data_IF_869783957226
#
_entry.id   IF_869783957226
#
_cell.length_a   1.000
_cell.length_b   1.000
_cell.length_c   1.000
_cell.angle_alpha   90.00
_cell.angle_beta   90.00
_cell.angle_gamma   90.00
#
_symmetry.space_group_name_H-M   'P 1'
#
loop_
_entity.id
_entity.type
_entity.pdbx_description
1 polymer ?
#
# COMPACT_ATOMS: atom_id res chain seq x y z
N UNK A 1 -4.30 -20.47 10.56
CA UNK A 1 -4.22 -18.99 10.63
C UNK A 1 -5.00 -18.70 8.82
N UNK A 2 -5.61 -17.94 8.11
CA UNK A 2 -6.04 -18.10 7.27
C UNK A 2 -5.11 -17.10 5.92
N UNK A 3 -4.97 -17.48 4.77
CA UNK A 3 -4.11 -17.55 3.99
C UNK A 3 -4.76 -16.90 2.91
N UNK A 4 -3.71 -15.92 2.20
CA UNK A 4 -4.03 -15.40 0.78
C UNK A 4 -2.94 -14.51 0.40
N UNK A 5 -2.97 -14.90 -0.91
CA UNK A 5 -1.72 -14.61 -2.62
C UNK A 5 -2.26 -13.30 -2.44
N UNK A 6 -1.12 -12.21 -2.04
CA UNK A 6 -0.43 -11.07 -2.78
C UNK A 6 0.45 -11.24 -3.61
N UNK A 7 0.06 -10.03 -4.06
CA UNK A 7 1.14 -9.44 -5.43
C UNK A 7 2.66 -9.72 -5.13
N UNK A 8 3.19 -9.22 -3.71
CA UNK A 8 4.44 -9.67 -3.78
C UNK A 8 4.48 -10.51 -2.45
N UNK A 9 3.94 -11.61 -2.31
CA UNK A 9 3.90 -12.89 -1.13
C UNK A 9 2.82 -13.01 -0.58
N UNK A 10 2.75 -14.03 0.41
CA UNK A 10 2.05 -14.76 0.84
C UNK A 10 1.08 -13.46 2.59
N UNK A 11 -0.02 -13.70 2.50
CA UNK A 11 -0.25 -12.46 3.85
C UNK A 11 -1.33 -14.12 4.24
N UNK A 12 -0.88 -13.43 5.36
CA UNK A 12 -2.02 -14.75 6.79
C UNK A 12 -2.63 -13.52 7.40
N UNK A 13 -3.76 -13.99 7.95
CA UNK A 13 -4.42 -13.63 9.36
C UNK A 13 -4.14 -14.11 10.64
N UNK A 14 -3.29 -13.83 11.99
CA UNK A 14 -3.35 -13.91 12.99
C UNK A 14 -4.13 -13.27 14.38
N UNK A 15 -3.74 -14.02 15.56
CA UNK A 15 -4.05 -13.29 16.41
C UNK A 15 -3.45 -13.23 17.44
N UNK A 16 -2.39 -12.28 18.04
CA UNK A 16 -1.73 -11.94 18.61
C UNK A 16 -1.88 -12.21 19.50
N UNK A 17 -1.98 -12.89 20.91
CA UNK A 17 -2.68 -12.91 22.38
C UNK A 17 -1.77 -12.17 23.22
N UNK A 18 -0.27 -12.23 23.22
CA UNK A 18 0.22 -11.40 24.35
C UNK A 18 -0.24 -9.51 23.64
N UNK A 19 -0.38 -9.60 22.68
CA UNK A 19 -0.78 -7.53 21.99
C UNK A 19 0.62 -7.63 22.05
N UNK A 20 0.60 -6.18 21.69
CA UNK A 20 2.20 -5.34 21.21
C UNK A 20 2.32 -4.31 22.24
N UNK A 21 3.71 -3.95 22.40
CA UNK A 21 4.42 -3.11 23.42
C UNK A 21 4.12 -1.78 23.28
N UNK A 22 3.48 -1.06 24.26
CA UNK A 22 2.72 0.18 23.82
C UNK A 22 4.08 1.57 24.62
N UNK A 23 4.48 1.50 25.79
CA UNK A 23 5.28 1.70 26.32
C UNK A 23 5.78 1.61 27.36
N UNK A 24 7.06 1.81 28.12
CA UNK A 24 7.52 1.35 29.47
C UNK A 24 7.07 2.22 30.03
N UNK A 25 5.99 1.41 31.42
CA UNK A 25 5.52 1.92 32.64
C UNK A 25 6.68 1.85 34.06
N UNK A 26 7.38 3.00 34.09
CA UNK A 26 8.40 3.21 34.92
C UNK A 26 7.73 3.31 36.65
N UNK A 27 6.40 3.44 37.17
CA UNK A 27 5.98 2.87 38.29
C UNK A 27 5.87 1.67 38.61
N UNK A 28 5.67 0.99 37.37
CA UNK A 28 4.83 -0.50 37.68
C UNK A 28 6.01 -1.32 36.81
N UNK A 29 7.67 -0.89 36.59
CA UNK A 29 8.28 -1.64 36.01
C UNK A 29 8.32 -2.87 35.28
N UNK A 30 7.33 -2.51 34.23
CA UNK A 30 6.87 -3.38 33.03
C UNK A 30 6.19 -3.13 32.03
N UNK A 31 6.57 -3.34 30.77
CA UNK A 31 5.74 -2.92 29.56
C UNK A 31 4.66 -3.17 29.47
N UNK A 32 3.83 -1.61 29.35
CA UNK A 32 2.81 -1.94 29.02
C UNK A 32 2.37 -2.53 27.56
N UNK A 33 1.00 -3.24 27.41
CA UNK A 33 0.76 -3.90 26.31
C UNK A 33 -0.31 -3.65 25.80
N UNK A 34 -0.98 -3.40 24.49
CA UNK A 34 -2.17 -3.35 23.77
C UNK A 34 -2.71 -4.73 24.32
N UNK A 35 -3.90 -4.87 24.29
CA UNK A 35 -4.77 -6.40 24.46
C UNK A 35 -4.76 -6.96 23.04
N UNK A 36 -5.35 -8.34 22.90
CA UNK A 36 -4.80 -8.82 21.81
C UNK A 36 -6.06 -8.26 20.77
N UNK A 37 -5.23 -8.49 19.57
CA UNK A 37 -5.68 -7.94 18.65
C UNK A 37 -5.02 -8.68 17.24
N UNK A 38 -6.32 -8.56 16.23
CA UNK A 38 -5.79 -9.45 15.06
C UNK A 38 -4.60 -8.34 14.42
N UNK A 39 -3.72 -9.50 13.71
CA UNK A 39 -2.17 -8.44 13.12
C UNK A 39 -2.68 -9.50 12.10
N UNK A 40 -1.70 -9.02 10.44
CA UNK A 40 -1.55 -9.71 9.29
C UNK A 40 0.18 -9.79 9.47
N UNK A 41 0.59 -10.92 9.35
CA UNK A 41 1.68 -11.25 8.70
C UNK A 41 1.71 -11.48 7.54
N UNK A 42 3.23 -10.81 6.80
CA UNK A 42 3.27 -10.80 5.21
C UNK A 42 4.40 -11.03 5.37
N UNK A 43 4.52 -12.47 4.10
CA UNK A 43 5.90 -13.02 4.03
C UNK A 43 6.22 -12.38 2.29
N UNK A 44 7.51 -12.07 2.26
CA UNK A 44 8.15 -11.82 0.83
C UNK A 44 8.53 -13.00 0.12
N UNK A 45 8.20 -14.57 0.46
CA UNK A 45 8.79 -15.80 -0.45
C UNK A 45 10.53 -15.08 -0.54
N UNK A 46 11.00 -14.83 0.83
CA UNK A 46 12.66 -15.01 0.49
C UNK A 46 12.88 -16.03 1.01
N UNK A 47 14.04 -16.67 0.38
CA UNK A 47 14.86 -18.14 0.83
C UNK A 47 15.22 -17.95 2.22
N UNK A 48 15.33 -19.24 3.00
CA UNK A 48 15.66 -19.78 3.55
C UNK A 48 17.48 -18.83 4.42
N UNK A 49 17.71 -18.82 3.39
CA UNK A 49 19.01 -18.11 3.68
C UNK A 49 19.70 -16.50 3.92
N UNK A 50 19.02 -15.83 2.99
CA UNK A 50 19.25 -14.80 3.45
C UNK A 50 17.82 -13.24 3.44
N UNK A 51 17.58 -12.36 3.88
CA UNK A 51 16.66 -11.77 4.02
C UNK A 51 16.63 -10.52 2.81
N UNK A 52 15.66 -10.52 1.66
CA UNK A 52 16.11 -9.64 0.55
C UNK A 52 16.08 -8.16 1.13
N UNK A 53 17.25 -7.32 0.30
CA UNK A 53 16.82 -6.26 0.19
C UNK A 53 15.80 -5.61 0.73
N UNK A 54 14.76 -5.50 -0.44
CA UNK A 54 13.69 -5.06 -0.50
C UNK A 54 12.90 -5.13 0.52
N UNK A 55 12.89 -6.59 1.33
CA UNK A 55 12.40 -6.83 2.58
C UNK A 55 13.04 -5.14 3.92
N UNK A 56 13.62 -5.59 3.88
CA UNK A 56 14.56 -4.26 4.43
C UNK A 56 14.09 -2.99 4.03
N UNK A 57 14.17 -2.92 3.01
CA UNK A 57 13.75 -1.49 2.35
C UNK A 57 12.52 -1.11 2.72
N UNK A 58 12.00 -1.73 2.67
CA UNK A 58 10.38 -2.14 3.21
C UNK A 58 9.93 -0.86 4.55
N UNK A 59 10.70 -2.48 5.41
CA UNK A 59 10.87 -2.52 6.73
C UNK A 59 11.45 -0.19 7.11
N UNK A 60 12.26 -0.05 6.56
CA UNK A 60 13.27 0.83 6.83
C UNK A 60 12.78 1.61 6.14
N UNK A 61 11.99 2.72 4.86
CA UNK A 61 11.12 3.20 4.06
C UNK A 61 9.80 3.74 5.15
N UNK A 62 9.15 2.47 5.18
CA UNK A 62 7.87 2.86 6.27
C UNK A 62 8.49 3.18 8.00
N UNK A 63 8.99 2.88 7.77
CA UNK A 63 9.28 3.05 9.63
C UNK A 63 10.00 4.91 9.70
N UNK A 64 11.03 5.26 8.91
CA UNK A 64 11.18 6.54 8.54
C UNK A 64 10.33 7.20 7.80
N UNK A 65 9.49 7.22 7.17
CA UNK A 65 8.71 8.04 6.17
C UNK A 65 7.46 7.93 5.93
N UNK A 66 6.81 6.82 6.95
CA UNK A 66 5.51 6.59 6.41
C UNK A 66 4.59 7.30 7.20
N UNK A 67 5.03 7.57 8.42
CA UNK A 67 4.22 8.86 9.51
C UNK A 67 3.28 8.28 10.09
N UNK A 68 2.27 8.69 9.86
CA UNK A 68 0.88 8.45 10.56
C UNK A 68 -0.08 7.56 9.45
N UNK A 69 0.15 8.17 8.35
CA UNK A 69 -0.39 7.82 7.30
C UNK A 69 -0.26 6.50 6.76
N UNK A 70 0.76 5.89 7.03
CA UNK A 70 0.88 4.16 6.75
C UNK A 70 0.75 3.06 7.59
N UNK A 71 0.68 2.07 7.35
CA UNK A 71 0.16 1.03 8.32
C UNK A 71 0.98 0.76 8.61
N UNK A 72 0.79 0.23 10.36
CA UNK A 72 1.57 0.37 11.13
C UNK A 72 2.50 -1.35 11.44
N UNK A 73 3.59 -1.13 11.20
CA UNK A 73 4.80 -2.59 11.60
C UNK A 73 5.03 -2.44 13.13
N UNK A 74 4.68 -3.64 13.50
CA UNK A 74 4.96 -4.03 14.83
C UNK A 74 6.16 -4.92 15.00
N UNK A 75 6.49 -5.59 13.72
CA UNK A 75 8.13 -6.06 14.07
C UNK A 75 7.88 -7.12 12.99
N UNK A 76 9.09 -8.14 13.06
CA UNK A 76 9.13 -9.02 12.00
C UNK A 76 9.51 -10.33 12.61
N UNK A 77 9.12 -11.50 12.22
CA UNK A 77 9.18 -12.81 13.21
C UNK A 77 9.44 -13.47 11.87
N UNK A 78 9.50 -15.00 12.00
CA UNK A 78 10.07 -16.05 11.45
C UNK A 78 8.85 -17.19 11.25
N UNK A 79 8.32 -17.57 10.04
CA UNK A 79 7.46 -18.82 10.18
C UNK A 79 8.42 -19.93 10.67
N UNK A 80 7.57 -21.07 11.59
CA UNK A 80 8.60 -22.14 11.99
C UNK A 80 8.73 -23.01 10.83
N UNK A 81 7.27 -23.33 9.94
CA UNK A 81 7.30 -24.19 9.33
C UNK A 81 8.16 -24.10 7.90
N UNK A 82 8.64 -23.02 7.60
CA UNK A 82 9.42 -23.17 6.48
C UNK A 82 10.49 -21.90 6.72
N UNK A 83 10.87 -21.53 7.73
CA UNK A 83 11.75 -20.83 8.02
C UNK A 83 11.71 -19.25 7.34
N UNK A 84 10.80 -18.88 6.94
CA UNK A 84 11.07 -17.34 5.55
C UNK A 84 10.56 -16.56 7.14
N UNK A 85 11.17 -15.31 6.46
CA UNK A 85 11.09 -14.13 7.94
C UNK A 85 9.65 -13.17 6.76
N UNK A 86 8.70 -12.80 7.92
CA UNK A 86 7.45 -11.84 7.97
C UNK A 86 7.29 -10.67 8.98
N UNK A 87 6.55 -10.04 8.17
CA UNK A 87 6.50 -8.45 8.58
C UNK A 87 5.08 -8.93 10.15
N UNK A 88 5.24 -8.77 11.06
CA UNK A 88 4.00 -8.83 11.86
C UNK A 88 3.32 -7.17 11.98
N UNK A 89 2.14 -6.77 10.78
CA UNK A 89 1.74 -5.64 10.37
C UNK A 89 0.42 -5.38 11.29
N UNK A 90 -0.28 -4.47 10.84
CA UNK A 90 -2.10 -3.53 11.79
C UNK A 90 -2.43 -4.06 10.73
N UNK A 91 -3.51 -4.94 10.85
CA UNK A 91 -4.25 -6.00 10.47
C UNK A 91 -5.46 -4.86 10.07
N UNK A 92 -6.10 -4.49 8.82
CA UNK A 92 -6.80 -3.48 8.12
C UNK A 92 -8.54 -4.17 7.91
N UNK A 93 -8.74 -4.13 8.74
CA UNK A 93 -10.69 -4.82 8.63
C UNK A 93 -10.90 -5.20 7.57
N UNK A 94 -11.42 -3.72 6.99
CA UNK A 94 -11.54 -3.49 5.38
C UNK A 94 -10.80 -4.06 4.00
N UNK A 95 -9.70 -4.64 4.19
CA UNK A 95 -8.88 -5.22 3.29
C UNK A 95 -8.46 -3.75 2.31
N UNK A 96 -8.13 -3.93 1.09
CA UNK A 96 -7.34 -3.05 0.43
C UNK A 96 -8.38 -1.62 0.19
N UNK A 97 -8.20 -0.26 -0.43
CA UNK A 97 -9.35 0.31 -0.83
C UNK A 97 -10.20 -0.13 -1.83
N UNK A 98 -9.46 -1.04 -2.42
CA UNK A 98 -10.20 -1.35 -4.44
C UNK A 98 -11.32 -2.51 -3.18
N UNK A 99 -10.88 -3.33 -2.56
CA UNK A 99 -11.71 -4.21 -1.81
C UNK A 99 -12.86 -3.85 -0.91
N UNK A 100 -12.72 -2.55 -0.46
CA UNK A 100 -13.39 -1.75 0.71
C UNK A 100 -14.46 -1.03 -0.52
N UNK A 101 -14.12 -0.68 -1.33
CA UNK A 101 -15.07 -0.43 -2.74
C UNK A 101 -15.97 -1.60 -3.42
N UNK A 102 -15.76 -2.01 -3.60
CA UNK A 102 -16.12 -3.59 -4.34
C UNK A 102 -17.32 -3.88 -3.08
N UNK A 103 -17.24 -4.24 -1.74
CA UNK A 103 -18.14 -4.31 -1.09
C UNK A 103 -18.84 -3.69 -0.30
N UNK A 104 -18.60 -2.44 -0.64
CA UNK A 104 -19.32 -1.42 0.86
C UNK A 104 -19.25 -0.25 -0.06
N UNK A 105 -19.14 0.21 -1.45
CA UNK A 105 -19.34 1.27 -1.78
C UNK A 105 -20.62 2.02 -1.65
N UNK A 106 -21.76 1.40 -1.54
CA UNK A 106 -23.26 1.83 -1.51
C UNK A 106 -22.70 2.43 0.08
N UNK A 107 -22.43 2.27 0.90
CA UNK A 107 -22.38 2.09 2.36
C UNK A 107 -21.22 3.47 2.57
N UNK A 108 -20.67 3.33 1.57
CA UNK A 108 -20.15 5.04 1.59
C UNK A 108 -20.32 6.18 1.44
N UNK A 109 -20.74 7.03 2.28
CA UNK A 109 -21.37 8.03 2.40
C UNK A 109 -20.05 8.88 1.72
N UNK A 110 -20.55 10.31 1.15
CA UNK A 110 -19.25 11.08 0.15
C UNK A 110 -18.39 11.74 1.45
N UNK A 111 -19.05 11.91 2.80
CA UNK A 111 -18.08 12.23 3.83
C UNK A 111 -17.34 11.04 4.03
N UNK A 112 -17.17 10.20 4.23
CA UNK A 112 -16.50 8.76 4.02
C UNK A 112 -15.45 8.82 2.74
N UNK A 113 -16.02 9.12 1.09
CA UNK A 113 -15.18 9.78 0.08
C UNK A 113 -14.01 10.49 0.54
N UNK A 114 -14.46 11.60 0.84
CA UNK A 114 -13.85 12.71 1.03
C UNK A 114 -12.81 12.49 2.44
N UNK A 115 -13.06 12.04 3.15
CA UNK A 115 -11.94 11.36 4.29
C UNK A 115 -11.09 10.39 3.79
N UNK A 116 -11.90 9.57 3.60
CA UNK A 116 -10.61 8.57 2.45
C UNK A 116 -9.83 9.22 1.76
N UNK A 117 -10.20 10.01 0.98
CA UNK A 117 -9.11 11.06 0.11
C UNK A 117 -8.13 11.62 0.47
N UNK A 118 -8.47 12.87 1.51
CA UNK A 118 -7.78 13.19 2.21
C UNK A 118 -6.38 12.73 3.51
N UNK A 119 -6.58 11.13 3.57
CA UNK A 119 -5.82 11.20 4.68
C UNK A 119 -4.31 10.50 3.38
N UNK A 120 -5.52 9.63 2.25
CA UNK A 120 -4.42 9.28 1.30
C UNK A 120 -3.64 10.03 0.87
N UNK A 121 -4.11 11.38 0.29
CA UNK A 121 -3.10 12.60 -0.21
C UNK A 121 -2.27 13.05 0.94
N UNK A 122 -2.57 13.11 2.32
CA UNK A 122 -1.67 13.32 3.42
C UNK A 122 -0.35 12.61 3.51
N UNK A 123 -0.86 11.36 3.12
CA UNK A 123 0.20 10.02 3.46
C UNK A 123 1.34 10.30 2.07
N UNK A 124 0.58 10.67 0.89
CA UNK A 124 1.46 10.86 -0.48
C UNK A 124 2.48 12.08 -0.07
N UNK A 125 1.90 13.14 0.65
CA UNK A 125 2.48 14.23 0.65
C UNK A 125 3.74 13.97 1.47
N UNK A 126 3.84 13.38 2.84
CA UNK A 126 4.78 12.45 3.68
C UNK A 126 5.80 12.04 2.57
N UNK A 127 5.39 11.01 2.15
CA UNK A 127 6.38 10.11 1.21
C UNK A 127 7.20 11.32 0.64
N UNK A 128 6.59 12.41 -0.26
CA UNK A 128 7.03 13.02 -1.32
C UNK A 128 7.82 14.18 -0.63
N UNK A 129 7.49 14.27 0.73
CA UNK A 129 8.54 15.26 1.64
C UNK A 129 9.38 14.99 1.98
N UNK A 130 9.74 13.20 2.09
CA UNK A 130 10.74 12.92 2.03
C UNK A 130 11.71 12.55 1.25
N UNK A 131 11.33 12.98 -0.08
CA UNK A 131 11.79 13.19 -1.37
C UNK A 131 12.11 11.28 -1.89
N UNK A 132 10.98 10.90 -1.72
CA UNK A 132 10.75 9.53 -1.97
C UNK A 132 9.94 9.51 -3.36
N UNK A 133 9.65 8.55 -4.02
CA UNK A 133 8.25 8.39 -4.95
C UNK A 133 8.05 6.83 -4.35
N UNK A 134 6.96 6.87 -4.82
CA UNK A 134 6.02 5.06 -4.21
C UNK A 134 6.42 4.33 -5.62
N UNK A 135 5.95 4.76 -6.94
CA UNK A 135 6.14 4.06 -8.29
C UNK A 135 5.31 3.01 -8.46
N UNK A 136 4.55 2.23 -7.19
CA UNK A 136 3.45 1.35 -7.63
C UNK A 136 2.15 2.14 -6.39
N UNK A 137 1.79 3.59 -6.50
CA UNK A 137 0.43 3.96 -6.01
C UNK A 137 -1.02 3.59 -6.36
N UNK A 138 -1.23 2.66 -6.17
CA UNK A 138 -3.05 2.27 -6.45
C UNK A 138 -3.67 1.86 -5.07
N UNK A 139 -5.24 1.65 -5.96
CA UNK A 139 -6.14 1.15 -4.22
C UNK A 139 -6.02 -0.09 -3.51
N UNK A 140 -4.98 -0.82 -4.66
CA UNK A 140 -4.50 -1.84 -3.78
C UNK A 140 -3.37 -1.94 -2.89
N UNK A 141 -2.97 -1.27 -3.00
CA UNK A 141 -1.50 -0.49 -1.82
C UNK A 141 -1.98 0.18 -0.82
N UNK A 142 -3.13 0.77 -0.69
CA UNK A 142 -4.05 1.52 0.25
C UNK A 142 -4.96 0.36 1.13
N UNK A 143 -4.92 0.10 2.51
CA UNK A 143 -5.65 -0.70 3.42
C UNK A 143 -6.58 0.34 4.39
N UNK A 144 -7.46 -0.22 4.72
CA UNK A 144 -8.29 0.16 5.82
C UNK A 144 -8.91 -0.15 6.55
N UNK A 145 -8.41 0.70 7.98
CA UNK A 145 -8.98 -0.36 9.37
C UNK A 145 -10.78 -0.05 9.45
N UNK A 146 -10.84 1.07 8.97
CA UNK A 146 -12.71 1.48 9.55
C UNK A 146 -12.56 1.98 7.67
N UNK A 147 -14.16 2.06 7.54
CA UNK A 147 -14.42 2.82 6.02
C UNK A 147 -13.45 4.17 5.83
N UNK A 148 -13.13 4.82 6.48
CA UNK A 148 -12.76 6.20 6.82
C UNK A 148 -11.45 6.28 7.33
N UNK A 149 -10.46 5.09 7.53
CA UNK A 149 -9.70 5.41 8.13
C UNK A 149 -8.53 4.60 7.20
N UNK A 150 -7.60 5.22 6.11
CA UNK A 150 -6.96 4.56 5.12
C UNK A 150 -5.38 4.87 5.69
N UNK A 151 -4.38 3.76 5.10
CA UNK A 151 -3.37 3.88 5.48
C UNK A 151 -2.87 2.75 3.82
N UNK A 152 -1.87 3.76 3.72
CA UNK A 152 -0.51 3.34 2.52
C UNK A 152 0.58 2.11 3.08
N UNK A 153 0.57 0.71 1.97
CA UNK A 153 1.64 0.29 2.92
C UNK A 153 2.39 -0.20 1.55
N UNK A 154 3.10 -0.93 1.41
CA UNK A 154 4.04 -1.24 0.20
C UNK A 154 5.26 -0.24 -0.73
N UNK A 155 6.18 0.03 0.88
CA UNK A 155 7.25 0.85 0.27
C UNK A 155 8.04 -0.01 -0.26
N UNK A 156 8.28 -0.75 -0.48
CA UNK A 156 9.48 -2.06 -1.27
C UNK A 156 9.89 -1.04 -2.69
N UNK A 157 9.39 -0.60 -3.78
CA UNK A 157 9.57 0.26 -4.49
C UNK A 157 9.77 1.72 -3.92
N UNK A 158 9.87 2.50 -2.73
CA UNK A 158 9.80 3.42 -2.32
C UNK A 158 11.48 4.17 -2.60
N UNK A 159 11.61 5.03 -3.85
CA UNK A 159 13.31 5.38 -3.65
C UNK A 159 13.03 7.17 -3.86
N UNK A 160 14.42 7.79 -3.66
CA UNK A 160 14.64 8.98 -4.35
C UNK A 160 14.53 8.79 -5.69
N UNK A 161 13.91 9.76 -6.22
CA UNK A 161 13.71 10.08 -8.20
C UNK A 161 14.89 10.17 -8.70
N UNK A 162 15.90 10.52 -7.83
CA UNK A 162 17.76 11.17 -8.21
C UNK A 162 18.37 9.40 -7.98
N UNK A 163 17.84 8.56 -7.37
CA UNK A 163 18.71 7.43 -7.52
C UNK A 163 17.85 5.88 -8.31
N UNK A 164 16.95 6.73 -9.01
CA UNK A 164 16.32 5.79 -10.20
C UNK A 164 17.05 6.13 -11.23
N UNK A 165 18.57 5.59 -11.03
CA UNK A 165 19.36 5.41 -12.12
C UNK A 165 19.33 3.84 -13.14
N UNK A 166 18.49 4.25 -14.38
CA UNK A 166 18.31 2.87 -15.07
C UNK A 166 17.49 1.68 -14.80
N UNK A 167 16.51 2.00 -13.61
CA UNK A 167 15.47 0.31 -14.06
C UNK A 167 15.00 0.18 -15.09
N UNK A 168 15.44 -0.76 -15.35
CA UNK A 168 15.63 -1.82 -16.93
C UNK A 168 13.73 -1.94 -17.20
N UNK A 169 12.63 -1.71 -16.15
CA UNK A 169 11.20 -2.40 -15.72
C UNK A 169 10.28 -1.36 -15.76
N UNK A 170 9.21 -0.96 -16.14
CA UNK A 170 8.01 -0.27 -15.83
C UNK A 170 7.38 -1.29 -14.51
N UNK A 171 6.86 -0.55 -13.50
CA UNK A 171 6.53 -1.28 -12.51
C UNK A 171 5.53 -0.62 -12.04
N UNK A 172 4.26 -1.45 -11.73
CA UNK A 172 3.03 -0.98 -10.96
C UNK A 172 1.83 -1.59 -11.81
N UNK A 173 0.61 -1.45 -11.33
CA UNK A 173 -0.07 -1.67 -11.59
C UNK A 173 -1.44 -0.95 -12.95
N UNK A 174 -0.94 -1.42 -14.28
CA UNK A 174 -0.99 -0.54 -15.99
C UNK A 174 -1.70 0.76 -15.51
N UNK A 175 -3.03 0.94 -15.35
CA UNK A 175 -4.31 1.99 -15.02
C UNK A 175 -3.26 2.96 -14.18
N UNK A 176 -2.63 2.49 -13.12
CA UNK A 176 -2.38 4.11 -12.45
C UNK A 176 -0.68 4.47 -13.23
N UNK A 177 -0.50 3.75 -14.16
CA UNK A 177 1.19 4.51 -14.70
C UNK A 177 0.90 5.50 -15.47
N UNK A 178 1.84 6.28 -15.07
CA UNK A 178 1.42 8.05 -15.88
C UNK A 178 2.07 7.47 -17.27
N UNK A 179 1.84 8.22 -18.25
CA UNK A 179 2.23 8.41 -19.77
C UNK A 179 3.49 8.31 -19.71
N UNK A 180 4.15 9.49 -18.76
CA UNK A 180 5.56 9.46 -19.05
C UNK A 180 6.26 8.75 -18.56
N UNK A 181 5.90 7.77 -17.26
CA UNK A 181 6.41 6.28 -17.32
C UNK A 181 6.47 5.36 -18.24
N UNK A 182 5.01 5.25 -19.04
CA UNK A 182 4.98 4.44 -20.65
C UNK A 182 5.81 5.14 -21.33
N UNK A 183 6.01 5.81 -21.63
CA UNK A 183 7.28 6.55 -22.32
C UNK A 183 8.52 5.86 -22.26
N UNK A 184 9.02 5.53 -21.05
CA UNK A 184 10.06 5.19 -20.48
C UNK A 184 10.91 6.42 -19.73
N UNK A 185 10.65 7.31 -19.70
CA UNK A 185 10.65 8.17 -18.45
C UNK A 185 10.68 8.20 -16.86
N UNK A 186 11.47 8.58 -16.46
CA UNK A 186 11.70 8.00 -14.77
C UNK A 186 10.34 8.17 -14.10
N UNK A 187 10.81 7.53 -12.87
CA UNK A 187 9.43 7.90 -12.01
C UNK A 187 9.77 9.39 -11.24
N UNK A 188 8.55 9.85 -11.40
CA UNK A 188 8.66 10.89 -10.22
C UNK A 188 7.72 11.50 -9.20
N UNK A 189 7.54 12.16 -8.54
CA UNK A 189 6.85 12.65 -7.86
C UNK A 189 5.31 12.90 -8.75
N UNK A 190 5.06 13.88 -9.53
CA UNK A 190 3.96 13.99 -10.26
C UNK A 190 3.47 12.16 -11.13
N UNK A 191 4.71 11.12 -11.57
CA UNK A 191 4.01 9.85 -11.35
C UNK A 191 3.02 9.44 -10.61
N UNK A 192 3.69 9.96 -9.50
CA UNK A 192 2.57 9.54 -8.09
C UNK A 192 1.05 10.31 -8.52
N UNK A 193 1.23 11.58 -8.69
CA UNK A 193 0.13 12.23 -8.74
C UNK A 193 -1.03 11.81 -9.82
N UNK A 194 -0.38 11.55 -10.29
CA UNK A 194 -1.31 10.75 -11.54
C UNK A 194 -1.95 9.52 -10.98
N UNK A 195 -1.34 8.66 -10.51
CA UNK A 195 -2.21 7.59 -9.98
C UNK A 195 -2.95 7.81 -9.05
N UNK A 196 -3.10 9.14 -7.77
CA UNK A 196 -3.30 9.75 -6.98
C UNK A 196 -5.14 10.21 -7.68
N UNK A 197 -4.90 10.15 -8.94
CA UNK A 197 -5.87 11.07 -10.13
C UNK A 197 -6.89 9.79 -10.56
N UNK A 198 -6.34 8.66 -10.54
CA UNK A 198 -6.67 7.28 -10.85
C UNK A 198 -7.52 6.74 -9.43
N UNK A 199 -6.67 6.91 -8.53
CA UNK A 199 -7.66 6.39 -7.67
C UNK A 199 -8.45 7.39 -7.16
N UNK A 200 -8.54 8.89 -7.46
CA UNK A 200 -9.84 9.77 -6.89
C UNK A 200 -10.70 8.76 -7.48
N UNK A 201 -10.74 9.01 -9.07
CA UNK A 201 -11.83 8.72 -9.82
C UNK A 201 -12.47 7.53 -9.28
N UNK A 202 -11.75 6.32 -9.09
CA UNK A 202 -12.29 5.00 -8.56
C UNK A 202 -13.49 5.31 -6.72
N UNK A 203 -12.35 6.04 -6.18
CA UNK A 203 -13.54 6.56 -4.94
C UNK A 203 -14.65 6.66 -5.51
N UNK A 204 -14.88 7.81 -6.61
CA UNK A 204 -16.15 9.05 -7.18
C UNK A 204 -17.11 7.50 -7.73
N UNK A 205 -16.82 6.99 -8.59
CA UNK A 205 -17.52 6.49 -9.41
C UNK A 205 -17.40 4.90 -8.55
N UNK A 206 -16.87 4.11 -7.82
CA UNK A 206 -16.99 2.98 -7.30
C UNK A 206 -16.48 1.37 -7.99
N UNK A 207 -16.14 2.48 -9.53
CA UNK A 207 -15.28 1.00 -10.77
C UNK A 207 -14.14 1.17 -10.49
N UNK A 208 -13.47 -0.14 -10.79
CA UNK A 208 -11.85 0.14 -11.38
C UNK A 208 -11.77 0.66 -12.28
N UNK A 209 -10.40 1.38 -12.51
CA UNK A 209 -9.99 2.67 -13.89
C UNK A 209 -10.11 1.70 -15.14
N UNK A 210 -10.61 1.96 -16.31
CA UNK A 210 -10.98 1.53 -17.10
C UNK A 210 -11.65 0.14 -17.39
N UNK A 211 -12.84 -0.63 -16.41
CA UNK A 211 -13.36 -1.66 -16.08
C UNK A 211 -13.78 -2.82 -17.29
N UNK A 212 -14.08 -1.72 -18.61
CA UNK A 212 -14.83 -2.46 -19.40
C UNK A 212 -13.56 -2.42 -20.62
N UNK A 213 -12.61 -2.32 -20.44
CA UNK A 213 -10.98 -1.83 -21.16
C UNK A 213 -10.22 -3.42 -20.86
N UNK A 214 -9.27 -3.95 -21.73
CA UNK A 214 -8.36 -5.45 -21.21
C UNK A 214 -7.03 -4.28 -20.66
N UNK A 215 -6.53 -4.62 -19.89
CA UNK A 215 -5.42 -4.32 -19.61
C UNK A 215 -4.33 -4.80 -19.90
N UNK A 216 -3.79 -4.61 -21.29
CA UNK A 216 -2.60 -4.64 -21.64
C UNK A 216 -1.92 -3.82 -22.82
N UNK A 217 -1.52 -4.05 -23.65
CA UNK A 217 -0.60 -2.63 -24.55
C UNK A 217 -1.02 -1.71 -25.43
N UNK A 218 -2.64 -2.39 -25.89
CA UNK A 218 -3.73 -1.43 -26.17
C UNK A 218 -4.06 -0.14 -25.11
N UNK A 219 -4.04 -0.74 -24.11
CA UNK A 219 -4.75 0.15 -23.38
C UNK A 219 -3.78 0.98 -22.84
N UNK A 220 -2.45 0.68 -22.81
CA UNK A 220 -1.32 1.65 -22.75
C UNK A 220 -1.38 2.55 -23.69
N UNK A 221 -1.09 2.36 -24.85
CA UNK A 221 -1.47 2.81 -25.96
C UNK A 221 -2.46 4.12 -25.69
N UNK A 222 -3.48 3.31 -25.72
CA UNK A 222 -4.45 4.85 -25.76
C UNK A 222 -4.29 5.78 -24.16
N UNK A 223 -3.88 5.33 -23.20
CA UNK A 223 -3.78 6.25 -21.95
C UNK A 223 -2.71 7.48 -22.38
N UNK A 224 -1.40 6.86 -23.18
CA UNK A 224 -0.39 7.47 -24.10
C UNK A 224 -1.05 8.76 -25.43
N UNK A 225 -2.07 8.47 -25.90
CA UNK A 225 -2.62 9.19 -26.95
C UNK A 225 -3.79 9.99 -25.89
N UNK A 226 -3.92 10.08 -24.43
CA UNK A 226 -4.79 11.03 -23.70
C UNK A 226 -6.16 10.33 -23.24
N UNK A 227 -6.52 9.17 -23.62
CA UNK A 227 -7.36 8.39 -23.15
C UNK A 227 -7.35 8.65 -21.18
N UNK A 228 -8.50 8.86 -20.89
CA UNK A 228 -8.71 8.89 -19.31
C UNK A 228 -10.03 8.16 -18.88
N UNK A 229 -10.21 7.75 -17.81
CA UNK A 229 -11.50 7.24 -17.03
C UNK A 229 -12.75 7.65 -17.02
N UNK A 230 -13.82 7.39 -17.65
CA UNK A 230 -15.00 8.45 -17.55
C UNK A 230 -15.50 8.19 -15.68
N UNK A 231 -15.35 9.59 -15.54
CA UNK A 231 -16.01 9.78 -14.33
C UNK A 231 -18.16 10.03 -14.90
N UNK A 232 -18.67 8.71 -14.45
CA UNK A 232 -20.09 8.39 -14.69
C UNK A 232 -20.62 8.86 -13.08
N UNK A 233 -21.25 9.84 -13.25
CA UNK A 233 -22.09 10.31 -12.17
C UNK A 233 -23.31 10.15 -11.46
#
# INVERSE_FOLDING_TARGET
MCEKIGGFGTIFKAIWTDGYILCWDSQKFKWMKKPQRCVCLKSLNDSKEDIKMEFLNEVENQYKHGGRSAIAIYGITRNPDDGNYMMVIQYAKQGSLRKLLDNKYNDLSWRHKIRNLRFIAKGLAAIHKANLVHKDFHSGNIVNETMYNPYITDFGLCRPASQDLSSKGIFGVLPYISQEVLYGEKYTMKSDIYSFGIIMSEVFTGYPPYHDIPHDFSLATQICLGLRPEIRC
#
